data_IF_445904203254
#
_entry.id   IF_445904203254
#
_cell.length_a   1.000
_cell.length_b   1.000
_cell.length_c   1.000
_cell.angle_alpha   90.00
_cell.angle_beta   90.00
_cell.angle_gamma   90.00
#
_symmetry.space_group_name_H-M   'P 1'
#
loop_
_entity.id
_entity.type
_entity.pdbx_description
1 polymer ?
#
# COMPACT_ATOMS: atom_id res chain seq x y z
N UNK A 1 5.58 -22.37 9.99
CA UNK A 1 3.96 -22.25 10.14
C UNK A 1 3.68 -21.10 11.10
N UNK A 2 3.66 -21.36 12.45
CA UNK A 2 3.44 -20.20 13.56
C UNK A 2 4.67 -19.22 13.24
N UNK A 3 5.67 -19.17 13.20
CA UNK A 3 6.87 -18.37 12.74
C UNK A 3 6.78 -17.44 11.75
N UNK A 4 6.35 -18.02 10.81
CA UNK A 4 5.92 -17.59 9.54
C UNK A 4 4.78 -16.55 9.41
N UNK A 5 3.58 -16.90 10.16
CA UNK A 5 2.18 -15.85 10.34
C UNK A 5 2.97 -14.97 11.32
N UNK A 6 3.62 -15.27 12.23
CA UNK A 6 3.41 -13.61 13.19
C UNK A 6 4.47 -13.02 12.88
N UNK A 7 5.62 -12.91 12.03
CA UNK A 7 6.53 -12.75 11.26
C UNK A 7 5.72 -11.55 10.22
N UNK A 8 4.65 -12.33 9.16
CA UNK A 8 3.78 -11.88 8.01
C UNK A 8 3.02 -10.64 9.16
N UNK A 9 2.19 -11.20 10.32
CA UNK A 9 1.52 -10.52 11.32
C UNK A 9 2.16 -8.74 11.71
N UNK A 10 3.20 -9.29 12.25
CA UNK A 10 4.37 -8.40 12.90
C UNK A 10 4.86 -7.08 11.67
N UNK A 11 4.92 -7.53 10.58
CA UNK A 11 5.56 -6.99 9.46
C UNK A 11 4.51 -5.90 8.72
N UNK A 12 3.08 -5.96 9.05
CA UNK A 12 1.93 -5.33 8.92
C UNK A 12 1.62 -4.40 10.07
N UNK A 13 1.31 -4.57 11.56
CA UNK A 13 1.43 -4.19 12.37
C UNK A 13 2.06 -3.26 12.86
N UNK A 14 3.79 -3.63 13.07
CA UNK A 14 4.33 -2.34 12.87
C UNK A 14 4.30 -0.91 12.55
N UNK A 15 4.41 -1.02 10.78
CA UNK A 15 4.44 -0.32 10.32
C UNK A 15 3.45 0.35 10.26
N UNK A 16 2.00 0.12 10.25
CA UNK A 16 0.62 1.18 10.66
C UNK A 16 0.89 1.65 11.94
N UNK A 17 1.25 1.18 13.17
CA UNK A 17 1.57 1.42 14.39
C UNK A 17 2.27 2.34 14.52
N UNK A 18 3.24 2.53 13.78
CA UNK A 18 4.80 3.65 13.90
C UNK A 18 3.61 4.76 13.04
N UNK A 19 3.53 4.62 11.67
CA UNK A 19 2.42 5.55 11.25
C UNK A 19 1.25 6.28 12.04
N UNK A 20 0.68 5.24 12.47
CA UNK A 20 -0.39 6.25 13.71
C UNK A 20 0.04 6.66 14.92
N UNK A 21 1.17 6.41 14.86
CA UNK A 21 1.81 6.97 16.65
C UNK A 21 2.61 8.15 16.14
N UNK A 22 3.36 8.45 14.91
CA UNK A 22 3.85 9.35 14.67
C UNK A 22 3.08 10.35 13.54
N UNK A 23 2.21 9.78 12.96
CA UNK A 23 1.76 10.20 11.48
C UNK A 23 0.43 10.54 11.36
N UNK A 24 -0.72 10.00 12.62
CA UNK A 24 -2.29 9.79 12.36
C UNK A 24 -3.44 11.02 11.86
N UNK A 25 -2.65 12.12 11.87
CA UNK A 25 -3.09 13.29 11.52
C UNK A 25 -2.58 13.77 10.14
N UNK A 26 -1.50 13.33 9.51
CA UNK A 26 -1.53 13.46 8.17
C UNK A 26 -1.95 12.57 6.92
N UNK A 27 -2.19 13.23 5.66
CA UNK A 27 -2.23 12.61 4.35
C UNK A 27 -1.46 11.52 4.54
N UNK A 28 -0.21 11.36 4.74
CA UNK A 28 0.55 10.39 4.42
C UNK A 28 -0.12 9.26 5.23
N UNK A 29 0.03 9.55 6.36
CA UNK A 29 -0.69 8.41 6.79
C UNK A 29 -1.87 7.45 6.28
N UNK A 30 -2.90 7.81 5.88
CA UNK A 30 -3.99 7.85 4.98
C UNK A 30 -3.02 7.04 3.85
N UNK A 31 -2.07 7.63 3.07
CA UNK A 31 -1.84 7.05 2.07
C UNK A 31 -0.61 5.59 1.82
N UNK A 32 -0.13 5.86 2.91
CA UNK A 32 0.47 4.54 3.64
C UNK A 32 -0.45 3.34 3.60
N UNK A 33 -1.33 3.13 5.27
CA UNK A 33 -2.06 2.55 5.62
C UNK A 33 -2.99 2.13 4.56
N UNK A 34 -3.61 2.93 3.55
CA UNK A 34 -4.23 2.50 2.67
C UNK A 34 -3.91 1.61 1.87
N UNK A 35 -3.07 1.97 1.22
CA UNK A 35 -2.06 1.29 -0.07
C UNK A 35 -1.68 -0.44 0.49
N UNK A 36 -1.32 -0.19 2.03
CA UNK A 36 -0.95 -1.36 2.78
C UNK A 36 -2.12 -2.23 2.90
N UNK A 37 -3.04 -1.65 3.18
CA UNK A 37 -3.90 -2.89 3.76
C UNK A 37 -5.03 -3.21 2.93
N UNK A 38 -5.80 -1.87 1.60
CA UNK A 38 -6.53 -2.12 1.10
C UNK A 38 -5.74 -2.24 -0.55
N UNK A 39 -4.97 -2.10 -0.79
CA UNK A 39 -3.61 -1.83 -2.00
C UNK A 39 -3.51 -3.62 -1.83
N UNK A 40 -2.47 -4.04 -1.15
CA UNK A 40 -1.94 -5.42 -0.60
C UNK A 40 -3.71 -6.42 -0.82
N UNK A 41 -4.40 -6.00 -0.38
CA UNK A 41 -5.27 -6.85 -0.38
C UNK A 41 -6.14 -7.71 -1.58
N UNK A 42 -6.35 -6.15 -2.26
CA UNK A 42 -7.36 -6.37 -3.08
C UNK A 42 -6.21 -6.55 -4.68
N UNK A 43 -4.97 -6.59 -4.46
CA UNK A 43 -3.80 -7.21 -5.14
C UNK A 43 -3.68 -8.91 -5.23
N UNK A 44 -3.96 -8.97 -3.65
CA UNK A 44 -3.71 -10.81 -3.78
C UNK A 44 -5.06 -11.31 -3.92
N UNK A 45 -5.86 -10.69 -3.96
CA UNK A 45 -7.60 -11.21 -4.49
C UNK A 45 -7.80 -11.16 -6.25
N UNK A 46 -6.91 -9.70 -6.90
CA UNK A 46 -7.28 -9.73 -8.16
C UNK A 46 -6.22 -11.08 -9.01
N UNK A 47 -4.89 -10.31 -8.23
CA UNK A 47 -4.01 -12.06 -8.74
C UNK A 47 -4.09 -13.32 -8.35
N UNK A 48 -5.24 -13.91 -7.93
CA UNK A 48 -5.45 -15.24 -7.54
C UNK A 48 -6.69 -15.20 -8.22
N UNK A 49 -7.63 -14.34 -8.59
CA UNK A 49 -9.20 -14.80 -9.71
C UNK A 49 -8.58 -13.93 -11.09
N UNK A 50 -7.65 -13.32 -11.39
CA UNK A 50 -7.20 -12.93 -13.06
C UNK A 50 -6.13 -12.90 -12.85
N UNK A 51 -5.31 -14.06 -12.47
CA UNK A 51 -3.85 -14.06 -12.65
C UNK A 51 -3.50 -14.65 -14.29
N UNK A 52 -4.36 -14.69 -15.29
CA UNK A 52 -3.75 -14.95 -16.70
C UNK A 52 -2.70 -14.25 -16.98
N UNK A 53 -2.62 -13.04 -16.88
CA UNK A 53 -1.30 -12.07 -17.69
C UNK A 53 -0.29 -12.20 -16.55
N UNK A 54 0.33 -12.77 -16.29
CA UNK A 54 1.97 -12.55 -15.42
C UNK A 54 3.00 -11.86 -15.90
N UNK A 55 3.46 -10.81 -14.71
CA UNK A 55 4.67 -9.89 -15.52
C UNK A 55 6.29 -10.63 -16.28
N UNK A 56 6.26 -10.08 -17.67
CA UNK A 56 7.37 -11.02 -17.86
C UNK A 56 8.81 -11.07 -16.84
N UNK A 57 8.63 -10.11 -16.13
CA UNK A 57 9.97 -10.10 -14.97
C UNK A 57 9.32 -10.95 -14.28
N UNK A 58 8.39 -11.56 -13.64
CA UNK A 58 8.06 -11.80 -12.27
C UNK A 58 7.01 -12.58 -12.43
N UNK A 59 7.38 -13.97 -12.57
CA UNK A 59 6.26 -15.28 -12.63
C UNK A 59 5.13 -15.37 -11.90
N UNK A 60 5.22 -14.78 -10.79
CA UNK A 60 4.80 -14.95 -9.21
C UNK A 60 3.60 -13.74 -9.45
N UNK A 61 3.91 -12.58 -9.55
CA UNK A 61 3.29 -11.23 -9.94
C UNK A 61 2.13 -10.89 -11.19
N UNK A 62 1.25 -10.65 -10.89
CA UNK A 62 0.10 -10.85 -12.36
C UNK A 62 0.22 -9.00 -12.54
N UNK A 63 -0.40 -8.72 -13.65
CA UNK A 63 -0.85 -7.50 -13.94
C UNK A 63 -1.95 -7.18 -13.59
N UNK A 64 -2.85 -7.48 -13.39
CA UNK A 64 -4.23 -7.88 -12.98
C UNK A 64 -4.49 -7.21 -11.23
N UNK A 65 -2.87 -8.08 -10.56
CA UNK A 65 -2.70 -7.60 -8.94
C UNK A 65 -1.85 -6.41 -8.79
N UNK A 66 -0.97 -5.83 -9.71
CA UNK A 66 -0.44 -4.38 -9.63
C UNK A 66 -1.47 -3.37 -9.84
N UNK A 67 -2.75 -3.54 -11.01
CA UNK A 67 -3.62 -2.77 -11.00
C UNK A 67 -4.58 -2.53 -10.10
N UNK A 68 -4.55 -3.66 -9.51
CA UNK A 68 -5.79 -4.13 -8.93
C UNK A 68 -5.22 -3.27 -7.12
N UNK A 69 -3.77 -3.19 -6.70
CA UNK A 69 -3.07 -2.45 -5.62
C UNK A 69 -3.22 -1.14 -6.18
N UNK A 70 -3.15 -0.59 -7.08
CA UNK A 70 -3.04 0.78 -7.52
C UNK A 70 -4.53 1.37 -7.54
N UNK A 71 -5.27 0.85 -8.21
CA UNK A 71 -6.72 1.33 -7.59
C UNK A 71 -7.52 0.90 -6.36
N UNK A 72 -7.33 -0.32 -5.69
CA UNK A 72 -7.57 0.25 -4.32
C UNK A 72 -7.22 0.93 -3.54
N UNK A 73 -5.70 0.62 -3.49
CA UNK A 73 -4.74 1.92 -2.95
C UNK A 73 -5.50 3.47 -3.11
N UNK A 74 -5.80 3.94 -4.38
CA UNK A 74 -6.12 5.17 -4.62
C UNK A 74 -6.90 5.60 -3.75
N UNK A 75 -8.35 4.29 -4.34
CA UNK A 75 -9.75 4.69 -3.53
C UNK A 75 -9.72 4.78 -2.66
N UNK A 76 -9.35 3.85 -1.57
CA UNK A 76 -8.94 3.73 -0.58
C UNK A 76 -8.83 5.35 0.06
N UNK A 77 -7.47 5.74 -0.16
CA UNK A 77 -6.82 7.01 0.00
C UNK A 77 -7.94 8.12 -0.26
N UNK A 78 -8.47 8.14 -1.36
CA UNK A 78 -9.34 9.07 -1.15
C UNK A 78 -10.23 9.37 -0.29
N UNK A 79 -10.97 7.70 -0.37
CA UNK A 79 -12.32 7.81 0.67
C UNK A 79 -11.98 8.14 2.02
N UNK A 80 -10.77 8.05 2.48
CA UNK A 80 -10.31 8.40 4.15
C UNK A 80 -9.85 9.75 4.19
N UNK A 81 -9.53 10.17 2.91
CA UNK A 81 -9.67 11.74 2.84
C UNK A 81 -10.66 12.70 2.98
N UNK A 82 -11.61 12.03 1.95
CA UNK A 82 -12.94 12.57 2.02
C UNK A 82 -13.99 12.51 3.87
N UNK A 83 -13.56 11.33 4.35
CA UNK A 83 -13.68 10.96 5.59
C UNK A 83 -13.21 11.63 6.77
N UNK A 84 -11.91 11.98 6.44
CA UNK A 84 -11.01 12.59 7.74
C UNK A 84 -11.51 14.38 7.59
N UNK A 85 -11.91 14.85 6.28
CA UNK A 85 -12.23 16.26 5.35
C UNK A 85 -13.41 16.41 5.90
N UNK A 86 -14.41 15.83 6.36
CA UNK A 86 -15.76 15.61 6.31
C UNK A 86 -15.35 16.00 8.31
N UNK A 87 -14.85 15.23 8.93
CA UNK A 87 -14.26 15.16 10.40
C UNK A 87 -13.79 16.92 10.98
N UNK A 88 -13.11 17.49 9.70
CA UNK A 88 -12.56 18.50 9.85
C UNK A 88 -10.99 18.09 10.32
N UNK A 89 -10.68 17.06 10.43
CA UNK A 89 -8.86 16.97 10.68
C UNK A 89 -8.48 16.96 9.40
N UNK A 90 -8.86 17.25 8.30
CA UNK A 90 -7.48 17.17 6.99
C UNK A 90 -8.49 17.95 6.05
N UNK A 91 -7.63 19.10 5.77
CA UNK A 91 -8.23 19.99 4.79
C UNK A 91 -7.87 19.39 3.27
N UNK A 92 -9.15 19.08 2.72
CA UNK A 92 -9.11 18.03 1.18
C UNK A 92 -8.30 19.26 0.28
N UNK A 93 -7.18 19.03 -0.29
CA UNK A 93 -6.31 19.63 -1.22
C UNK A 93 -6.08 18.53 -2.77
N UNK A 94 -5.89 19.24 -3.88
CA UNK A 94 -5.48 18.63 -5.20
C UNK A 94 -4.08 17.95 -5.28
N UNK A 95 -3.67 18.64 -4.10
CA UNK A 95 -2.13 18.14 -4.07
C UNK A 95 -2.05 16.89 -3.41
N UNK A 96 -3.09 16.62 -2.48
CA UNK A 96 -3.36 15.48 -2.03
C UNK A 96 -3.79 14.26 -2.52
N UNK A 97 -4.34 14.48 -3.51
CA UNK A 97 -4.68 13.81 -4.87
C UNK A 97 -3.67 13.31 -5.52
N UNK A 98 -2.66 14.12 -6.01
CA UNK A 98 -1.55 13.43 -6.62
C UNK A 98 -0.97 12.99 -5.75
N UNK A 99 -0.86 13.24 -4.78
CA UNK A 99 0.52 12.66 -3.75
C UNK A 99 0.03 10.97 -3.19
N UNK A 100 -1.36 10.70 -3.25
CA UNK A 100 -1.81 9.56 -3.00
C UNK A 100 -2.02 8.59 -4.14
N UNK A 101 -1.69 9.00 -5.64
CA UNK A 101 -2.02 8.83 -6.87
C UNK A 101 -0.25 8.44 -6.74
N UNK A 102 0.42 9.13 -6.95
CA UNK A 102 2.40 8.76 -6.65
C UNK A 102 2.31 7.53 -5.80
N UNK A 103 2.15 7.96 -4.26
CA UNK A 103 2.14 6.94 -3.10
C UNK A 103 1.58 5.25 -3.78
N UNK A 104 0.60 5.09 -4.73
CA UNK A 104 -0.15 3.97 -5.17
C UNK A 104 0.34 3.53 -6.31
N UNK A 105 1.03 4.49 -7.27
CA UNK A 105 1.82 3.80 -7.92
C UNK A 105 3.21 3.32 -8.40
N UNK A 106 3.87 4.14 -6.99
CA UNK A 106 4.80 3.35 -6.60
C UNK A 106 4.62 2.55 -5.84
N UNK A 107 3.39 2.11 -4.77
CA UNK A 107 3.41 1.18 -4.21
C UNK A 107 3.41 0.21 -4.93
N UNK A 108 2.78 0.61 -6.14
CA UNK A 108 2.22 -0.58 -7.05
C UNK A 108 4.05 -1.02 -7.88
N UNK A 109 4.39 -0.48 -8.24
CA UNK A 109 5.81 -1.05 -8.74
C UNK A 109 6.90 -1.63 -7.96
N UNK A 110 6.62 -1.07 -6.69
CA UNK A 110 7.18 -1.65 -5.76
C UNK A 110 7.11 -3.27 -5.56
N UNK A 111 5.67 -3.35 -5.38
CA UNK A 111 5.18 -4.83 -5.53
C UNK A 111 5.24 -5.83 -6.93
N UNK A 112 5.55 -4.73 -7.89
CA UNK A 112 5.51 -5.64 -9.24
C UNK A 112 7.09 -6.34 -9.09
N UNK A 113 7.73 -5.55 -8.24
CA UNK A 113 9.86 -5.73 -8.06
C UNK A 113 9.71 -7.09 -7.63
N UNK A 114 10.42 -8.25 -8.49
CA UNK A 114 11.07 -9.08 -7.85
C UNK A 114 12.06 -9.40 -7.04
N UNK A 115 11.64 -8.80 -5.95
CA UNK A 115 12.45 -9.00 -4.23
C UNK A 115 12.73 -10.55 -4.17
N UNK A 116 13.85 -11.14 -3.58
CA UNK A 116 13.83 -12.64 -3.77
C UNK A 116 12.86 -13.47 -2.63
N UNK A 117 12.02 -14.75 -2.98
CA UNK A 117 11.09 -15.18 -2.32
C UNK A 117 11.48 -15.52 -0.84
N UNK A 118 12.87 -15.30 -0.35
CA UNK A 118 13.27 -15.47 0.76
C UNK A 118 13.58 -14.23 2.14
N UNK A 119 13.82 -13.06 1.45
CA UNK A 119 13.35 -11.96 2.32
C UNK A 119 11.73 -11.38 1.79
N UNK A 120 11.17 -11.39 2.91
CA UNK A 120 9.69 -11.97 3.13
C UNK A 120 9.31 -10.96 3.00
N UNK A 121 8.47 -10.43 1.38
CA UNK A 121 7.68 -9.43 1.15
C UNK A 121 6.81 -8.76 1.87
N UNK A 122 6.64 -8.96 3.04
CA UNK A 122 5.75 -8.61 3.93
C UNK A 122 6.29 -7.56 4.91
N UNK A 123 8.00 -7.64 5.18
CA UNK A 123 8.67 -6.28 5.39
C UNK A 123 9.64 -5.16 4.66
N UNK A 124 9.32 -5.25 3.24
CA UNK A 124 10.16 -4.32 2.68
C UNK A 124 8.93 -3.88 1.36
N UNK A 125 7.70 -4.02 1.65
CA UNK A 125 6.69 -2.86 0.72
C UNK A 125 5.63 -2.61 1.44
N UNK A 126 5.84 -2.75 3.01
CA UNK A 126 5.43 -1.70 3.98
C UNK A 126 6.71 -0.36 4.13
N UNK A 127 7.81 -0.97 4.19
CA UNK A 127 8.72 0.30 4.25
C UNK A 127 8.92 1.21 3.25
N UNK A 128 9.13 0.39 2.16
CA UNK A 128 8.88 1.34 1.16
C UNK A 128 7.80 2.31 0.86
N UNK A 129 6.58 1.91 1.44
CA UNK A 129 5.57 2.45 1.17
C UNK A 129 5.36 3.45 2.17
N UNK A 130 6.07 3.65 3.16
CA UNK A 130 5.95 4.56 3.76
C UNK A 130 7.21 5.70 3.92
N UNK A 131 8.05 5.43 3.31
CA UNK A 131 9.32 5.94 2.82
C UNK A 131 8.87 6.72 1.99
N UNK A 132 8.25 6.52 0.59
CA UNK A 132 8.08 6.87 -0.70
C UNK A 132 6.98 8.28 -0.10
N UNK A 133 6.25 7.60 1.53
CA UNK A 133 5.13 8.39 1.41
C UNK A 133 5.45 10.28 2.77
N UNK A 134 6.84 9.62 2.88
CA UNK A 134 7.47 10.51 3.36
C UNK A 134 7.91 11.48 3.05
N UNK A 135 8.70 11.08 1.61
CA UNK A 135 9.29 11.74 0.74
C UNK A 135 8.37 13.06 -0.46
N UNK A 136 6.69 12.36 -0.49
CA UNK A 136 5.94 13.10 -0.99
C UNK A 136 5.15 14.34 0.18
N UNK A 137 4.86 14.05 0.92
CA UNK A 137 4.41 14.90 2.28
C UNK A 137 5.39 15.73 2.95
#
# INVERSE_FOLDING_TARGET
MFRDLLQAALAYVLPIGFVTVFYWRTPLAIAAICNLCAGDGVADIAGRRFGGSKLPYNKNKTFAGSFGMAIAGFLASLLYMYYFSWLEYIEASPNMVLGFFLVSLASALVESYPFTPKLDDNLTFPLASIMLATFVF
#
